data_IF_759446386749
#
_entry.id   IF_759446386749
#
_cell.length_a   1.000
_cell.length_b   1.000
_cell.length_c   1.000
_cell.angle_alpha   90.00
_cell.angle_beta   90.00
_cell.angle_gamma   90.00
#
_symmetry.space_group_name_H-M   'P 1'
#
loop_
_entity.id
_entity.type
_entity.pdbx_description
1 polymer ?
#
# COMPACT_ATOMS: atom_id res chain seq x y z
N UNK A 1 6.46 7.33 -12.70
CA UNK A 1 6.67 5.73 -12.72
C UNK A 1 7.54 5.15 -11.67
N UNK A 2 6.94 4.02 -11.12
CA UNK A 2 8.03 3.72 -9.84
C UNK A 2 8.05 2.25 -9.99
N UNK A 3 8.79 1.21 -10.30
CA UNK A 3 9.40 -0.07 -9.92
C UNK A 3 9.94 -0.37 -9.07
N UNK A 4 9.53 -1.13 -7.46
CA UNK A 4 9.91 -2.08 -6.38
C UNK A 4 9.99 -3.05 -6.90
N UNK A 5 11.33 -4.04 -6.55
CA UNK A 5 11.39 -5.47 -6.66
C UNK A 5 12.14 -5.70 -4.79
N UNK A 6 11.47 -6.32 -4.60
CA UNK A 6 11.88 -7.34 -2.99
C UNK A 6 11.92 -8.43 -2.95
N UNK A 7 13.18 -9.11 -2.27
CA UNK A 7 13.16 -10.37 -2.00
C UNK A 7 13.39 -10.42 -0.20
N UNK A 8 12.90 -11.00 -0.16
CA UNK A 8 12.97 -11.65 1.39
C UNK A 8 13.19 -13.00 1.26
N UNK A 9 14.10 -13.76 2.08
CA UNK A 9 14.48 -14.66 2.22
C UNK A 9 14.65 -14.97 4.03
N UNK A 10 13.51 -15.72 4.48
CA UNK A 10 13.76 -16.09 6.36
C UNK A 10 14.02 -17.29 6.27
N UNK A 11 15.15 -17.87 7.06
CA UNK A 11 15.80 -18.95 7.19
C UNK A 11 15.38 -18.95 9.44
N UNK A 12 14.98 -19.99 9.69
CA UNK A 12 15.35 -20.55 10.96
C UNK A 12 15.35 -22.25 11.10
N UNK A 13 16.54 -22.35 11.96
CA UNK A 13 17.22 -23.28 12.53
C UNK A 13 16.76 -23.64 14.15
N UNK A 14 16.63 -24.84 13.65
CA UNK A 14 16.13 -25.09 15.65
C UNK A 14 17.30 -26.34 15.72
N UNK A 15 17.96 -26.04 17.02
CA UNK A 15 19.56 -27.15 17.06
C UNK A 15 18.43 -28.71 17.84
N UNK A 16 18.90 -29.81 17.21
CA UNK A 16 18.09 -30.70 18.06
C UNK A 16 18.36 -30.90 19.53
N UNK A 17 19.19 -30.38 19.83
CA UNK A 17 19.68 -30.22 21.13
C UNK A 17 18.95 -29.15 22.00
N UNK A 18 18.35 -28.60 21.71
CA UNK A 18 17.35 -26.98 22.12
C UNK A 18 16.48 -27.86 22.92
N UNK A 19 15.95 -26.56 24.00
CA UNK A 19 15.01 -26.64 24.66
C UNK A 19 13.35 -27.13 23.68
N UNK A 20 13.47 -25.88 23.17
CA UNK A 20 12.34 -26.27 22.15
C UNK A 20 11.89 -27.61 21.46
N UNK A 21 13.02 -28.28 21.45
CA UNK A 21 13.02 -29.78 21.01
C UNK A 21 12.59 -30.86 22.16
N UNK A 22 12.55 -30.29 22.92
CA UNK A 22 12.37 -31.37 23.93
C UNK A 22 11.22 -31.27 24.77
N UNK A 23 10.41 -30.26 24.08
CA UNK A 23 8.80 -30.37 24.50
C UNK A 23 8.30 -30.81 23.29
N UNK A 24 8.62 -30.82 22.33
CA UNK A 24 8.06 -31.70 21.17
C UNK A 24 8.09 -33.17 21.05
N UNK A 25 9.63 -33.68 22.26
CA UNK A 25 9.69 -34.93 22.17
C UNK A 25 8.96 -35.86 23.17
N UNK A 26 8.01 -35.74 23.42
CA UNK A 26 7.21 -36.61 24.54
C UNK A 26 6.13 -37.75 23.82
N UNK A 27 6.41 -37.70 22.66
CA UNK A 27 6.10 -38.65 21.84
C UNK A 27 7.42 -39.71 21.77
N UNK A 28 7.63 -40.80 22.45
CA UNK A 28 8.37 -42.21 22.21
C UNK A 28 9.05 -41.99 20.93
N UNK A 29 10.22 -42.05 20.86
CA UNK A 29 10.79 -42.52 19.08
C UNK A 29 11.28 -41.27 18.79
N UNK A 30 11.44 -40.15 18.66
CA UNK A 30 11.95 -39.46 17.79
C UNK A 30 13.36 -38.29 18.54
N UNK A 31 14.44 -39.41 18.52
CA UNK A 31 15.90 -38.99 19.02
C UNK A 31 15.89 -37.49 17.65
N UNK A 32 16.34 -36.33 17.90
CA UNK A 32 16.71 -35.85 16.64
C UNK A 32 15.94 -35.05 15.98
N UNK A 33 15.15 -34.20 16.31
CA UNK A 33 14.42 -33.28 15.08
C UNK A 33 15.07 -31.81 15.22
N UNK A 34 16.33 -31.40 14.96
CA UNK A 34 16.51 -30.12 14.52
C UNK A 34 15.29 -30.25 13.63
N UNK A 35 15.20 -28.55 13.10
CA UNK A 35 14.39 -28.70 12.62
C UNK A 35 14.69 -27.21 11.25
N UNK A 36 14.67 -26.84 10.21
CA UNK A 36 14.92 -25.73 9.38
C UNK A 36 14.07 -25.42 8.93
N UNK A 37 13.40 -24.22 8.85
CA UNK A 37 12.51 -23.93 7.89
C UNK A 37 12.58 -22.84 6.95
N UNK A 38 12.35 -22.73 5.67
CA UNK A 38 13.36 -21.76 4.35
C UNK A 38 11.63 -21.17 3.87
N UNK A 39 11.81 -19.51 4.32
CA UNK A 39 10.47 -18.64 3.61
C UNK A 39 11.16 -17.69 2.71
N UNK A 40 11.08 -17.90 1.21
CA UNK A 40 11.56 -17.09 0.50
C UNK A 40 10.05 -16.28 -0.28
N UNK A 41 10.30 -14.56 -0.24
CA UNK A 41 9.21 -14.19 -1.28
C UNK A 41 9.85 -13.47 -2.08
N UNK A 42 9.41 -13.22 -3.08
CA UNK A 42 9.69 -12.20 -4.11
C UNK A 42 8.25 -10.90 -3.99
N UNK A 43 8.09 -9.76 -4.12
CA UNK A 43 7.48 -8.44 -4.42
C UNK A 43 7.77 -8.09 -5.37
N UNK A 44 7.35 -8.08 -6.34
CA UNK A 44 7.38 -7.01 -7.67
C UNK A 44 6.47 -5.81 -7.50
N UNK A 45 6.02 -4.76 -7.33
CA UNK A 45 5.60 -3.84 -7.74
C UNK A 45 5.85 -2.62 -8.33
N UNK A 46 4.77 -2.02 -9.73
CA UNK A 46 4.70 -1.13 -10.13
C UNK A 46 4.05 -0.06 -10.54
N UNK A 47 4.27 1.12 -10.17
CA UNK A 47 2.92 2.52 -10.07
C UNK A 47 3.73 3.26 -10.98
N UNK A 48 2.09 3.53 -11.96
CA UNK A 48 2.59 4.68 -13.00
C UNK A 48 1.38 6.01 -12.39
N UNK A 49 2.14 7.15 -12.20
CA UNK A 49 0.96 8.07 -12.22
C UNK A 49 1.16 9.35 -13.34
N UNK A 50 0.34 9.95 -13.79
CA UNK A 50 0.14 10.40 -15.33
C UNK A 50 -1.26 11.96 -14.51
N UNK A 51 -0.50 12.78 -13.87
CA UNK A 51 -1.23 14.10 -13.89
C UNK A 51 -1.47 15.15 -14.81
N UNK A 52 -2.61 15.72 -14.91
CA UNK A 52 -2.29 16.48 -16.00
C UNK A 52 -2.58 18.06 -15.14
N UNK A 53 -2.51 18.83 -15.13
CA UNK A 53 -2.88 20.20 -14.23
C UNK A 53 -2.94 21.38 -15.21
N UNK A 54 -3.80 22.00 -15.47
CA UNK A 54 -4.17 23.58 -15.95
C UNK A 54 -5.23 24.51 -15.27
N UNK A 55 -4.23 25.63 -14.80
CA UNK A 55 -4.71 26.79 -14.54
C UNK A 55 -4.44 27.81 -15.27
N UNK A 56 -5.58 28.24 -15.06
CA UNK A 56 -5.87 29.58 -16.06
C UNK A 56 -6.67 30.69 -14.92
N UNK A 57 -6.20 32.12 -15.12
CA UNK A 57 -6.72 33.46 -14.20
C UNK A 57 -7.16 34.27 -15.64
N UNK A 58 -8.52 34.30 -15.51
CA UNK A 58 -9.15 35.49 -16.80
C UNK A 58 -10.40 36.41 -15.59
N UNK A 59 -9.21 37.88 -15.73
CA UNK A 59 -9.88 38.73 -14.62
C UNK A 59 -10.14 38.41 -12.94
N UNK A 60 -11.50 38.30 -13.03
CA UNK A 60 -11.47 37.51 -11.27
C UNK A 60 -11.91 36.17 -10.63
N UNK A 61 -11.86 35.28 -12.73
CA UNK A 61 -11.65 34.59 -11.87
C UNK A 61 -10.74 33.33 -12.11
N UNK A 62 -10.24 32.61 -11.17
CA UNK A 62 -9.30 31.65 -11.07
C UNK A 62 -9.59 29.95 -11.29
N UNK A 63 -9.49 29.30 -12.18
CA UNK A 63 -9.63 27.95 -12.28
C UNK A 63 -8.61 26.75 -12.49
N UNK A 64 -8.34 25.99 -11.17
CA UNK A 64 -7.79 24.87 -11.67
C UNK A 64 -8.70 23.29 -11.65
N UNK A 65 -8.26 22.80 -13.10
CA UNK A 65 -8.58 21.77 -13.32
C UNK A 65 -7.55 21.05 -12.75
N UNK A 66 -7.47 19.66 -12.52
CA UNK A 66 -6.67 18.26 -12.19
C UNK A 66 -7.10 17.47 -12.94
N UNK A 67 -6.37 16.54 -13.91
CA UNK A 67 -7.16 14.78 -14.26
C UNK A 67 -5.94 13.98 -13.86
N UNK A 68 -6.22 12.91 -14.01
CA UNK A 68 -5.33 12.03 -13.34
C UNK A 68 -5.58 10.51 -13.65
N UNK A 69 -4.85 9.76 -13.85
CA UNK A 69 -4.50 8.34 -14.08
C UNK A 69 -3.51 7.72 -13.06
N UNK A 70 -3.21 6.76 -12.44
CA UNK A 70 -2.76 6.12 -11.76
C UNK A 70 -3.13 4.85 -11.67
N UNK A 71 -1.87 3.65 -12.31
CA UNK A 71 -2.22 2.27 -12.06
C UNK A 71 -0.86 1.83 -11.49
N UNK A 72 -1.64 0.84 -10.73
CA UNK A 72 -0.48 -0.19 -9.87
C UNK A 72 -1.01 -1.27 -10.22
N UNK A 73 0.31 -2.26 -10.10
CA UNK A 73 0.11 -3.81 -9.95
C UNK A 73 1.08 -4.31 -9.31
N UNK A 74 0.73 -5.05 -8.12
CA UNK A 74 1.45 -6.14 -7.40
C UNK A 74 1.16 -7.07 -7.45
N UNK A 75 2.53 -7.68 -7.54
CA UNK A 75 2.97 -9.46 -7.93
C UNK A 75 3.87 -9.84 -6.24
N UNK A 76 3.24 -10.98 -5.59
CA UNK A 76 3.82 -11.31 -4.78
C UNK A 76 4.02 -12.98 -5.04
N UNK A 77 5.34 -13.39 -4.54
CA UNK A 77 5.13 -15.05 -4.94
C UNK A 77 5.87 -15.39 -3.40
N UNK A 78 5.42 -16.48 -3.05
CA UNK A 78 5.65 -17.37 -1.69
C UNK A 78 6.30 -18.46 -1.79
N UNK A 79 7.36 -18.93 -1.15
CA UNK A 79 7.59 -20.62 -1.13
C UNK A 79 8.00 -20.93 0.18
N UNK A 80 7.31 -21.81 0.97
CA UNK A 80 7.30 -22.19 2.67
C UNK A 80 7.99 -23.71 2.52
N UNK A 81 9.32 -23.82 3.05
CA UNK A 81 9.66 -25.13 3.34
C UNK A 81 10.08 -25.70 4.63
N UNK A 82 9.67 -26.60 5.17
CA UNK A 82 10.20 -27.39 6.54
C UNK A 82 10.74 -28.54 6.25
N UNK A 83 12.37 -28.84 6.93
CA UNK A 83 13.06 -29.48 7.01
C UNK A 83 13.40 -30.53 8.62
N UNK A 84 13.71 -31.86 8.40
CA UNK A 84 13.78 -32.06 10.10
C UNK A 84 14.86 -33.00 10.15
N UNK A 85 15.45 -33.59 10.99
CA UNK A 85 16.22 -34.47 10.71
C UNK A 85 17.81 -34.10 10.59
N UNK A 86 18.53 -33.07 11.48
CA UNK A 86 19.66 -32.52 11.41
C UNK A 86 20.32 -33.38 12.42
N UNK A 87 21.34 -33.64 12.21
CA UNK A 87 21.92 -34.74 13.02
C UNK A 87 23.05 -33.99 14.36
N UNK A 88 22.92 -32.73 13.90
CA UNK A 88 23.90 -32.12 14.74
C UNK A 88 23.71 -30.78 14.53
N UNK A 89 23.81 -29.43 15.66
CA UNK A 89 23.46 -27.94 15.92
C UNK A 89 24.68 -27.26 14.28
N UNK A 90 25.91 -28.29 14.58
CA UNK A 90 26.78 -27.22 13.59
C UNK A 90 26.48 -27.69 12.11
N UNK A 91 25.84 -29.03 11.18
CA UNK A 91 25.22 -28.98 10.33
C UNK A 91 24.23 -28.65 9.92
N UNK A 92 23.78 -27.29 9.92
CA UNK A 92 22.34 -26.52 9.53
C UNK A 92 22.19 -26.27 8.07
N UNK A 93 22.60 -27.08 7.20
CA UNK A 93 22.49 -26.61 5.95
C UNK A 93 21.44 -27.97 5.66
N UNK A 94 20.53 -27.36 4.69
CA UNK A 94 19.36 -28.23 3.93
C UNK A 94 19.73 -29.43 3.37
N UNK A 95 21.47 -29.86 2.99
CA UNK A 95 21.53 -30.91 2.64
C UNK A 95 21.75 -31.60 3.60
N UNK A 96 21.55 -31.92 4.86
CA UNK A 96 22.06 -32.89 6.15
C UNK A 96 20.40 -33.18 6.72
N UNK A 97 19.42 -32.35 6.30
CA UNK A 97 18.34 -32.71 6.67
C UNK A 97 18.18 -34.29 5.83
N UNK A 98 17.96 -34.98 7.05
CA UNK A 98 17.15 -36.30 6.46
C UNK A 98 15.81 -36.79 6.19
N UNK A 99 14.66 -35.66 6.41
CA UNK A 99 13.62 -35.53 5.50
C UNK A 99 12.75 -34.06 5.51
N UNK A 100 11.96 -34.31 4.39
CA UNK A 100 11.13 -32.63 3.80
C UNK A 100 9.95 -33.15 4.60
N UNK A 101 9.49 -32.40 6.01
CA UNK A 101 8.76 -32.05 7.18
C UNK A 101 7.37 -32.82 6.80
N UNK A 102 7.12 -31.34 6.05
CA UNK A 102 5.95 -31.25 5.11
C UNK A 102 6.07 -30.85 3.74
N UNK A 103 5.24 -30.89 2.47
CA UNK A 103 5.27 -30.35 1.61
C UNK A 103 5.45 -29.31 1.53
N UNK A 104 6.12 -28.70 0.86
CA UNK A 104 6.40 -27.55 0.28
C UNK A 104 5.19 -26.60 -0.25
N UNK A 105 5.42 -25.39 0.23
CA UNK A 105 4.17 -24.66 0.22
C UNK A 105 4.04 -23.64 -1.05
N UNK A 106 3.77 -23.22 -1.69
CA UNK A 106 3.76 -22.37 -2.78
C UNK A 106 2.92 -21.32 -3.17
N UNK A 107 2.65 -19.49 -2.89
CA UNK A 107 1.37 -19.04 -2.68
C UNK A 107 1.85 -18.07 -4.09
N UNK A 108 0.88 -17.58 -4.67
CA UNK A 108 0.95 -16.44 -6.00
C UNK A 108 0.01 -15.33 -5.68
N UNK A 109 -0.13 -14.13 -5.80
CA UNK A 109 -0.90 -13.29 -5.38
C UNK A 109 -0.20 -11.87 -6.87
N UNK A 110 -1.44 -11.34 -7.34
CA UNK A 110 -1.63 -10.81 -8.43
C UNK A 110 -2.71 -9.99 -8.12
N UNK A 111 -2.50 -8.21 -7.93
CA UNK A 111 -3.53 -7.10 -7.55
C UNK A 111 -3.10 -6.54 -8.49
N UNK A 112 -3.85 -5.84 -9.30
CA UNK A 112 -4.02 -4.55 -10.12
C UNK A 112 -5.11 -3.71 -9.42
N UNK A 113 -5.06 -2.19 -9.95
CA UNK A 113 -5.54 -1.44 -9.62
C UNK A 113 -5.26 0.04 -10.65
N UNK A 114 -6.50 0.59 -11.28
CA UNK A 114 -6.83 1.77 -12.00
C UNK A 114 -7.37 2.65 -11.22
N UNK A 115 -6.83 4.13 -11.47
CA UNK A 115 -7.44 5.29 -10.58
C UNK A 115 -7.59 6.35 -11.49
N UNK A 116 -8.67 6.56 -11.95
CA UNK A 116 -9.05 7.82 -12.67
C UNK A 116 -9.20 9.15 -11.43
N UNK A 117 -8.72 10.26 -11.89
CA UNK A 117 -9.51 11.23 -10.80
C UNK A 117 -9.57 12.84 -11.45
N UNK A 118 -10.58 13.48 -11.23
CA UNK A 118 -10.96 14.54 -11.27
C UNK A 118 -11.04 15.47 -10.33
N UNK A 119 -10.27 16.48 -10.58
CA UNK A 119 -10.66 18.09 -9.36
C UNK A 119 -10.53 19.10 -10.23
N UNK A 120 -11.27 20.28 -9.62
CA UNK A 120 -11.77 21.18 -9.64
C UNK A 120 -11.62 22.45 -8.77
N UNK A 121 -10.63 23.46 -8.71
CA UNK A 121 -10.54 24.59 -7.88
C UNK A 121 -11.00 25.70 -8.41
N UNK A 122 -12.20 26.60 -7.83
CA UNK A 122 -12.10 27.57 -8.54
C UNK A 122 -13.11 28.58 -7.76
N UNK A 123 -11.92 29.94 -7.96
CA UNK A 123 -12.02 31.03 -7.41
C UNK A 123 -12.25 32.22 -7.72
N UNK A 124 -13.52 32.58 -7.21
CA UNK A 124 -13.90 34.44 -7.81
C UNK A 124 -13.67 35.27 -6.96
N UNK A 125 -13.07 36.36 -7.80
CA UNK A 125 -12.26 37.71 -7.28
C UNK A 125 -11.68 37.30 -5.68
N UNK A 126 -11.05 36.00 -5.33
CA UNK A 126 -10.26 35.90 -4.40
C UNK A 126 -11.37 35.58 -2.96
N UNK A 127 -12.55 36.16 -3.22
CA UNK A 127 -13.26 35.72 -2.13
C UNK A 127 -14.16 34.21 -2.06
N UNK A 128 -14.73 33.76 -3.11
CA UNK A 128 -15.53 32.84 -3.27
C UNK A 128 -14.77 31.63 -3.61
N UNK A 129 -14.91 30.25 -3.05
CA UNK A 129 -14.47 29.17 -3.19
C UNK A 129 -15.53 27.96 -3.40
N UNK A 130 -14.81 27.19 -4.52
CA UNK A 130 -15.10 26.04 -4.93
C UNK A 130 -14.50 24.97 -5.56
N UNK A 131 -14.53 24.25 -4.66
CA UNK A 131 -13.71 23.11 -4.59
C UNK A 131 -14.66 21.73 -5.31
N UNK A 132 -13.97 21.51 -5.84
CA UNK A 132 -15.08 19.89 -6.40
C UNK A 132 -13.69 18.71 -6.87
N UNK A 133 -14.05 17.27 -6.52
CA UNK A 133 -13.21 16.38 -6.65
C UNK A 133 -13.61 15.07 -7.11
N UNK A 134 -13.86 14.10 -7.75
CA UNK A 134 -14.18 13.18 -8.06
C UNK A 134 -13.12 12.02 -8.16
N UNK A 135 -13.07 10.20 -7.59
CA UNK A 135 -11.72 9.52 -8.23
C UNK A 135 -12.94 7.82 -8.56
N UNK A 136 -12.59 7.67 -9.60
CA UNK A 136 -13.11 6.21 -9.75
C UNK A 136 -12.38 5.36 -9.59
N UNK A 137 -11.80 4.18 -8.50
CA UNK A 137 -11.18 3.25 -8.01
C UNK A 137 -11.85 1.95 -8.86
N UNK A 138 -10.67 1.29 -9.72
CA UNK A 138 -11.25 -0.02 -10.18
C UNK A 138 -9.85 -0.69 -9.26
N UNK A 139 -10.45 -2.33 -9.17
CA UNK A 139 -9.09 -2.94 -8.20
C UNK A 139 -10.02 -4.57 -8.46
N UNK A 140 -8.42 -5.42 -9.08
CA UNK A 140 -9.08 -6.80 -9.18
C UNK A 140 -9.17 -7.69 -8.22
N UNK A 141 -8.83 -7.07 -6.50
CA UNK A 141 -9.35 -7.15 -5.37
C UNK A 141 -10.80 -6.85 -4.74
N UNK A 142 -11.28 -6.36 -5.52
CA UNK A 142 -13.03 -6.03 -5.65
C UNK A 142 -13.98 -7.16 -5.96
N UNK A 143 -14.68 -7.43 -5.65
CA UNK A 143 -15.82 -8.18 -6.13
C UNK A 143 -15.92 -8.33 -6.95
N UNK A 144 -16.47 -9.83 -7.38
CA UNK A 144 -16.67 -9.75 -8.67
C UNK A 144 -17.86 -8.74 -9.52
N UNK A 145 -18.92 -8.12 -9.02
CA UNK A 145 -20.20 -7.53 -8.98
C UNK A 145 -19.50 -5.93 -8.99
N UNK A 146 -18.60 -5.56 -8.20
CA UNK A 146 -18.49 -3.88 -7.98
C UNK A 146 -16.57 -3.55 -8.11
N UNK A 147 -16.37 -3.89 -9.87
CA UNK A 147 -14.88 -3.71 -9.57
C UNK A 147 -14.44 -2.32 -9.97
N UNK A 148 -15.63 -0.87 -9.37
CA UNK A 148 -15.09 0.58 -9.43
C UNK A 148 -15.53 0.83 -8.23
N UNK A 149 -15.26 1.71 -7.44
CA UNK A 149 -15.93 2.77 -6.61
C UNK A 149 -15.31 4.13 -6.94
N UNK A 150 -16.82 4.81 -7.00
CA UNK A 150 -17.05 6.20 -6.78
C UNK A 150 -16.47 6.56 -5.04
N UNK A 151 -15.62 8.08 -5.96
CA UNK A 151 -15.55 8.75 -4.61
C UNK A 151 -15.63 10.09 -4.76
N UNK A 152 -16.12 10.95 -4.23
CA UNK A 152 -16.67 12.51 -4.61
C UNK A 152 -16.83 13.39 -3.66
N UNK A 153 -16.30 14.42 -3.90
CA UNK A 153 -16.44 15.45 -2.76
C UNK A 153 -16.68 16.88 -3.08
N UNK A 154 -17.55 17.40 -2.51
CA UNK A 154 -17.67 19.43 -3.23
C UNK A 154 -17.55 20.04 -1.80
N UNK A 155 -16.91 21.11 -1.43
CA UNK A 155 -16.97 21.81 -0.57
C UNK A 155 -16.76 23.51 -1.48
N UNK A 156 -17.41 24.69 -0.29
CA UNK A 156 -17.55 26.08 -0.68
C UNK A 156 -16.19 26.67 0.33
N UNK A 157 -15.89 27.88 0.17
CA UNK A 157 -15.64 28.44 1.36
C UNK A 157 -15.65 30.20 0.65
N UNK A 158 -15.31 30.87 1.73
CA UNK A 158 -15.48 32.22 1.54
C UNK A 158 -14.30 32.95 2.47
N UNK A 159 -13.32 33.56 1.65
CA UNK A 159 -12.67 34.92 1.95
C UNK A 159 -13.14 35.64 2.59
N UNK A 160 -13.42 35.61 3.68
CA UNK A 160 -14.03 37.43 4.17
C UNK A 160 -13.29 38.50 4.41
N UNK A 161 -11.79 38.00 4.84
CA UNK A 161 -10.37 39.45 5.17
C UNK A 161 -10.49 40.17 3.58
N UNK A 162 -11.01 39.19 2.10
CA UNK A 162 -10.84 40.31 0.68
C UNK A 162 -11.83 41.17 0.68
N UNK A 163 -13.31 41.13 1.49
CA UNK A 163 -14.05 42.06 1.67
C UNK A 163 -13.42 43.32 1.68
N UNK A 164 -13.75 44.53 0.71
CA UNK A 164 -13.68 46.24 1.37
C UNK A 164 -13.46 46.52 2.66
N UNK A 165 -14.72 46.17 3.36
CA UNK A 165 -14.85 46.84 4.75
C UNK A 165 -14.23 45.78 5.48
N UNK A 166 -13.37 44.42 5.39
CA UNK A 166 -12.24 43.93 5.73
C UNK A 166 -10.97 44.62 5.94
N UNK A 167 -10.48 44.96 4.83
CA UNK A 167 -9.18 45.85 4.63
C UNK A 167 -9.04 46.54 5.17
N UNK A 168 -10.05 47.23 5.90
CA UNK A 168 -9.56 48.36 6.59
C UNK A 168 -9.45 48.13 8.43
N UNK A 169 -9.71 46.72 8.37
CA UNK A 169 -9.65 46.18 9.98
C UNK A 169 -8.00 46.04 10.07
N UNK A 170 -7.16 46.52 10.88
CA UNK A 170 -5.89 46.01 11.63
C UNK A 170 -5.96 44.84 12.26
N UNK A 171 -6.77 44.54 12.94
CA UNK A 171 -6.83 43.23 13.95
C UNK A 171 -7.42 42.16 13.37
N UNK A 172 -7.80 41.83 12.73
CA UNK A 172 -7.85 40.38 11.71
C UNK A 172 -6.98 40.42 10.31
N UNK A 173 -6.30 39.95 9.98
CA UNK A 173 -5.28 39.58 8.90
C UNK A 173 -6.06 38.64 8.25
N UNK A 174 -6.56 37.58 8.69
CA UNK A 174 -6.95 36.23 7.66
C UNK A 174 -8.54 35.59 8.69
N UNK A 175 -9.87 35.90 7.64
CA UNK A 175 -10.84 35.29 8.17
C UNK A 175 -11.44 34.49 7.02
N UNK A 176 -11.72 33.34 7.23
CA UNK A 176 -11.86 32.15 5.91
C UNK A 176 -12.94 31.31 6.56
N UNK A 177 -14.25 30.93 6.05
CA UNK A 177 -15.17 30.16 6.62
C UNK A 177 -15.24 28.98 5.09
N UNK A 178 -15.26 28.03 5.73
CA UNK A 178 -15.15 26.47 4.61
C UNK A 178 -16.10 25.62 5.33
N UNK A 179 -16.74 24.67 4.41
CA UNK A 179 -17.94 23.72 4.34
C UNK A 179 -17.90 22.50 3.61
N UNK A 180 -17.71 21.78 3.77
CA UNK A 180 -17.64 20.31 3.12
C UNK A 180 -18.16 18.95 3.51
#
# INVERSE_FOLDING_TARGET
FSVTRRFSTTERFVDPKSLQNKNESLSVNNMSSGSYNLSKSEELSWNTNILFAYNQMVNRHNINLTAGLNIMANKSEGTSSQYKGFPSGSLNSINYAEEIYEKPTANERLSRMVGFLAGLNYTYNNIYLLDASCRFDGSSDFGKDKKFAPFWSAGLGINIHNYEFMKQQVVLSTLKLRAS
#
